data_IF_060200222454
#
_entry.id   IF_060200222454
#
_cell.length_a   1.000
_cell.length_b   1.000
_cell.length_c   1.000
_cell.angle_alpha   90.00
_cell.angle_beta   90.00
_cell.angle_gamma   90.00
#
_symmetry.space_group_name_H-M   'P 1'
#
loop_
_entity.id
_entity.type
_entity.pdbx_description
1 polymer ?
#
# COMPACT_ATOMS: atom_id res chain seq x y z
N UNK A 1 -31.24 48.79 -34.43
CA UNK A 1 -30.94 47.11 -34.31
C UNK A 1 -30.21 46.90 -33.24
N UNK A 2 -29.92 46.04 -32.83
CA UNK A 2 -28.89 45.83 -31.71
C UNK A 2 -27.33 45.19 -31.66
N UNK A 3 -26.76 46.09 -30.71
CA UNK A 3 -25.21 45.27 -30.64
C UNK A 3 -25.32 44.16 -30.30
N UNK A 4 -24.88 43.57 -30.28
CA UNK A 4 -24.58 41.79 -30.18
C UNK A 4 -23.11 42.18 -28.84
N UNK A 5 -22.86 41.57 -27.56
CA UNK A 5 -21.86 41.88 -26.52
C UNK A 5 -21.53 40.15 -26.43
N UNK A 6 -20.75 39.75 -27.04
CA UNK A 6 -19.59 38.79 -26.73
C UNK A 6 -19.31 38.60 -25.73
N UNK A 7 -19.68 37.98 -24.97
CA UNK A 7 -19.34 37.86 -23.41
C UNK A 7 -18.00 36.51 -23.88
N UNK A 8 -17.19 36.84 -23.17
CA UNK A 8 -16.12 35.82 -23.30
C UNK A 8 -15.96 35.29 -22.12
N UNK A 9 -16.75 34.12 -21.63
CA UNK A 9 -16.24 33.26 -20.25
C UNK A 9 -14.80 32.54 -20.30
N UNK A 10 -14.39 33.89 -19.37
CA UNK A 10 -13.04 32.64 -19.31
C UNK A 10 -12.70 31.28 -17.91
N UNK A 11 -12.48 30.09 -18.96
CA UNK A 11 -12.90 29.33 -17.73
C UNK A 11 -11.71 28.61 -17.41
N UNK A 12 -11.56 29.30 -15.67
CA UNK A 12 -10.26 29.04 -14.76
C UNK A 12 -10.63 27.78 -14.56
N UNK A 13 -10.17 26.57 -14.95
CA UNK A 13 -9.62 25.20 -14.99
C UNK A 13 -8.43 25.50 -13.75
N UNK A 14 -9.70 25.52 -12.38
CA UNK A 14 -8.57 25.02 -11.68
C UNK A 14 -8.06 23.70 -11.22
N UNK A 15 -7.01 23.47 -11.86
CA UNK A 15 -6.34 21.95 -11.41
C UNK A 15 -6.17 21.98 -9.72
N UNK A 16 -7.19 21.68 -9.42
CA UNK A 16 -6.52 20.74 -7.68
C UNK A 16 -5.47 20.07 -8.16
N UNK A 17 -4.25 19.95 -7.33
CA UNK A 17 -3.35 19.31 -6.91
C UNK A 17 -3.48 18.64 -5.54
N UNK A 18 -4.23 17.39 -5.73
CA UNK A 18 -4.85 16.40 -4.53
C UNK A 18 -3.78 16.60 -4.51
N UNK A 19 -2.56 16.66 -3.03
CA UNK A 19 -1.61 16.04 -2.67
C UNK A 19 -1.79 15.37 -2.17
N UNK A 20 -2.18 14.09 -2.67
CA UNK A 20 -2.10 12.61 -1.82
C UNK A 20 -1.56 12.03 -1.17
N UNK A 21 -0.75 12.35 0.03
CA UNK A 21 -0.08 11.96 0.90
C UNK A 21 0.29 10.61 0.44
N UNK A 22 1.97 10.76 -0.09
CA UNK A 22 2.12 9.40 -0.57
C UNK A 22 2.18 8.59 0.67
N UNK A 23 1.91 7.16 0.64
CA UNK A 23 1.93 5.85 1.32
C UNK A 23 2.93 5.95 2.30
N UNK A 24 2.62 6.23 3.72
CA UNK A 24 3.79 6.09 4.35
C UNK A 24 4.81 4.80 4.40
N UNK A 25 5.04 3.80 3.55
CA UNK A 25 5.64 3.07 2.88
C UNK A 25 7.58 3.10 2.64
N UNK A 26 8.32 2.32 3.53
CA UNK A 26 9.45 2.82 3.43
C UNK A 26 10.39 1.63 3.35
N UNK A 27 11.48 1.81 2.32
CA UNK A 27 12.56 0.70 2.64
C UNK A 27 13.58 1.13 3.07
N UNK A 28 14.23 0.61 4.00
CA UNK A 28 15.02 1.05 4.77
C UNK A 28 14.64 2.81 5.53
N UNK A 29 15.82 3.13 5.45
CA UNK A 29 15.42 4.94 5.72
C UNK A 29 14.42 6.23 5.00
N UNK A 30 13.97 5.48 3.54
CA UNK A 30 13.88 5.84 2.90
C UNK A 30 12.19 5.63 2.26
N UNK A 31 11.71 6.77 1.76
CA UNK A 31 10.54 6.46 1.42
C UNK A 31 10.22 5.25 0.04
N UNK A 32 9.22 4.65 0.00
CA UNK A 32 9.46 3.73 -1.30
C UNK A 32 8.88 4.08 -2.63
N UNK A 33 9.19 3.91 -3.69
CA UNK A 33 9.07 4.85 -5.05
C UNK A 33 7.61 3.85 -5.53
N UNK A 34 7.21 4.89 -6.68
CA UNK A 34 5.78 4.08 -7.20
C UNK A 34 6.38 2.83 -8.23
N UNK A 35 7.48 2.65 -8.67
CA UNK A 35 8.25 1.47 -8.79
C UNK A 35 8.29 0.40 -8.47
N UNK A 36 8.88 0.95 -6.64
CA UNK A 36 8.99 -0.15 -6.10
C UNK A 36 7.80 -0.74 -5.35
N UNK A 37 6.43 -0.19 -5.25
CA UNK A 37 5.32 -0.70 -4.81
C UNK A 37 4.50 -1.29 -6.21
N UNK A 38 5.11 -0.81 -7.39
CA UNK A 38 4.29 -1.55 -8.57
C UNK A 38 5.11 -2.95 -9.06
N UNK A 39 6.17 -3.33 -7.88
CA UNK A 39 6.68 -4.43 -8.07
C UNK A 39 5.45 -5.83 -7.87
N UNK A 40 5.95 -6.61 -8.76
CA UNK A 40 5.12 -7.82 -8.64
C UNK A 40 5.04 -9.34 -8.35
N UNK A 41 4.27 -10.10 -7.74
CA UNK A 41 4.43 -11.38 -7.35
C UNK A 41 5.22 -12.45 -8.59
N UNK A 42 5.54 -13.70 -8.57
CA UNK A 42 6.06 -14.34 -9.69
C UNK A 42 5.11 -15.30 -9.98
N UNK A 43 3.84 -15.29 -9.18
CA UNK A 43 2.68 -16.27 -9.44
C UNK A 43 1.90 -15.47 -10.43
N UNK A 44 0.77 -16.24 -10.75
CA UNK A 44 -0.12 -16.07 -12.36
C UNK A 44 -0.68 -14.68 -11.81
N UNK A 45 -0.93 -14.41 -10.33
CA UNK A 45 -2.19 -13.71 -10.17
C UNK A 45 -0.86 -11.66 -10.41
N UNK A 46 -0.07 -12.16 -10.66
CA UNK A 46 1.28 -10.52 -10.67
C UNK A 46 0.13 -9.87 -9.60
N UNK A 47 0.29 -10.00 -8.42
CA UNK A 47 -0.26 -9.07 -7.51
C UNK A 47 1.00 -7.92 -7.42
N UNK A 48 0.73 -6.91 -7.25
CA UNK A 48 1.74 -5.78 -6.59
C UNK A 48 1.67 -6.02 -4.98
N UNK A 49 3.35 -4.99 -4.48
CA UNK A 49 3.23 -4.75 -3.32
C UNK A 49 2.03 -3.74 -3.46
N UNK A 50 1.77 -2.84 -3.65
CA UNK A 50 0.72 -1.82 -3.18
C UNK A 50 -0.58 -2.17 -3.57
N UNK A 51 -1.24 -3.21 -4.00
CA UNK A 51 -2.28 -3.99 -4.29
C UNK A 51 -2.89 -4.65 -2.55
N UNK A 52 -1.42 -5.51 -2.60
CA UNK A 52 -1.50 -6.36 -1.11
C UNK A 52 -1.48 -5.90 0.41
N UNK A 53 -0.73 -4.56 0.29
CA UNK A 53 -0.82 -3.85 1.22
C UNK A 53 -2.18 -2.37 1.20
N UNK A 54 -2.54 -2.20 0.31
CA UNK A 54 -3.95 -0.94 0.43
C UNK A 54 -4.92 -1.91 0.33
N UNK A 55 -5.00 -3.01 0.53
CA UNK A 55 -6.14 -4.36 -0.22
C UNK A 55 -5.72 -5.01 1.05
N UNK A 56 -4.82 -4.97 2.33
CA UNK A 56 -5.11 -6.07 3.39
C UNK A 56 -6.40 -6.77 4.28
N UNK A 57 -6.01 -7.68 4.63
CA UNK A 57 -7.26 -8.16 5.63
C UNK A 57 -6.52 -7.70 7.07
N UNK A 58 -5.12 -6.84 6.79
CA UNK A 58 -4.80 -6.54 8.65
C UNK A 58 -4.90 -4.91 8.36
N UNK A 59 -6.06 -4.22 9.53
CA UNK A 59 -5.96 -3.08 9.53
C UNK A 59 -4.38 -2.18 9.37
N UNK A 60 -3.82 -3.19 10.25
CA UNK A 60 -2.74 -1.96 10.53
C UNK A 60 -1.76 -2.00 9.50
N UNK A 61 -1.98 -2.94 8.38
CA UNK A 61 -1.40 -2.86 6.96
C UNK A 61 -1.83 -1.90 6.44
N UNK A 62 -3.52 -2.18 6.29
CA UNK A 62 -4.33 -0.60 5.15
C UNK A 62 -3.62 0.98 6.24
N UNK A 63 -3.97 1.11 7.38
CA UNK A 63 -3.45 2.17 8.37
C UNK A 63 -1.94 2.74 7.66
N UNK A 64 -1.22 1.74 7.81
CA UNK A 64 0.25 2.60 7.82
C UNK A 64 0.74 2.50 6.36
N UNK A 65 -0.02 1.67 5.01
CA UNK A 65 -0.42 2.59 3.79
C UNK A 65 -0.95 3.82 3.37
N UNK A 66 -2.16 3.85 4.17
CA UNK A 66 -2.52 4.87 4.07
C UNK A 66 -2.02 6.43 5.10
N UNK A 67 -1.68 6.17 5.86
CA UNK A 67 -0.12 6.98 6.86
C UNK A 67 -1.61 7.06 7.84
N UNK A 68 -2.33 6.56 8.24
CA UNK A 68 -3.45 6.69 9.35
C UNK A 68 -3.18 6.06 10.17
N UNK A 69 -3.31 7.50 11.48
CA UNK A 69 -3.25 7.35 12.92
C UNK A 69 -1.83 7.26 13.32
N UNK A 70 -0.81 8.02 12.68
CA UNK A 70 0.56 7.86 12.63
C UNK A 70 1.16 6.27 12.61
N UNK A 71 0.60 5.98 11.49
CA UNK A 71 0.93 4.25 11.32
C UNK A 71 1.87 4.36 10.45
N UNK A 72 3.18 3.51 10.07
CA UNK A 72 3.85 3.51 8.81
C UNK A 72 4.51 2.43 8.87
N UNK A 73 4.41 1.71 7.62
CA UNK A 73 5.07 0.43 7.42
C UNK A 73 6.71 0.48 6.50
N UNK A 74 7.19 -0.31 7.09
CA UNK A 74 8.65 -0.78 6.37
C UNK A 74 9.07 -1.81 5.34
N UNK A 75 8.94 -2.22 4.53
CA UNK A 75 9.24 -3.08 3.37
C UNK A 75 10.77 -3.54 3.92
N UNK A 76 10.95 -4.56 4.84
CA UNK A 76 12.34 -5.34 5.22
C UNK A 76 12.65 -6.37 4.05
N UNK A 77 11.21 -7.32 3.29
CA UNK A 77 11.79 -7.78 2.16
C UNK A 77 11.07 -7.97 1.39
N UNK A 78 11.42 -7.83 0.17
CA UNK A 78 10.41 -7.86 -1.31
C UNK A 78 9.29 -9.56 -1.26
N UNK A 79 9.09 -9.33 -2.41
CA UNK A 79 8.28 -10.90 -2.86
C UNK A 79 9.58 -12.01 -2.77
N UNK A 80 8.52 -12.90 -1.96
CA UNK A 80 9.37 -14.16 -1.45
C UNK A 80 8.10 -15.42 -0.94
N UNK A 81 9.25 -16.83 -0.69
CA UNK A 81 8.62 -17.57 -0.10
C UNK A 81 9.32 -18.19 0.84
N UNK A 82 8.84 -18.91 1.76
CA UNK A 82 9.46 -19.20 3.10
C UNK A 82 9.30 -18.41 4.37
N UNK A 83 9.51 -18.85 5.46
CA UNK A 83 9.04 -18.44 6.62
C UNK A 83 8.34 -19.50 7.92
N UNK A 84 7.78 -19.17 8.81
CA UNK A 84 7.31 -19.60 9.72
C UNK A 84 5.61 -19.35 9.78
N UNK A 85 5.14 -18.49 9.16
CA UNK A 85 3.65 -18.25 9.49
C UNK A 85 2.78 -18.99 8.51
N UNK A 86 1.35 -19.50 8.47
CA UNK A 86 0.56 -20.27 8.02
C UNK A 86 0.27 -20.47 6.69
N UNK A 87 1.06 -19.12 6.20
CA UNK A 87 1.11 -19.37 4.29
C UNK A 87 2.23 -19.14 3.48
N UNK A 88 3.69 -18.81 4.78
CA UNK A 88 4.68 -18.96 4.30
C UNK A 88 5.39 -19.70 2.96
N UNK A 89 5.38 -20.94 3.14
CA UNK A 89 6.02 -22.04 2.78
C UNK A 89 4.84 -22.11 1.05
N UNK A 90 4.02 -21.94 1.16
CA UNK A 90 2.76 -21.96 0.10
C UNK A 90 2.99 -20.65 -0.96
N UNK A 91 2.35 -19.31 -0.37
CA UNK A 91 1.96 -18.21 -0.95
C UNK A 91 3.63 -17.31 -1.15
N UNK A 92 3.84 -16.40 -2.17
CA UNK A 92 4.93 -15.31 -1.95
C UNK A 92 3.73 -14.54 -1.10
N UNK A 93 4.69 -13.19 -0.50
CA UNK A 93 4.44 -12.38 -0.23
C UNK A 93 5.92 -11.25 0.58
N UNK A 94 5.50 -10.13 0.53
CA UNK A 94 6.22 -9.02 1.00
C UNK A 94 6.39 -9.23 2.56
N UNK A 95 7.62 -8.85 2.85
CA UNK A 95 7.22 -8.51 5.20
C UNK A 95 7.55 -7.51 5.07
N UNK A 96 6.80 -7.35 5.84
CA UNK A 96 6.43 -5.14 6.51
C UNK A 96 6.75 -5.72 7.79
N UNK A 97 7.46 -4.77 8.49
CA UNK A 97 7.26 -4.17 9.51
C UNK A 97 5.84 -3.09 9.92
N UNK A 98 5.45 -2.85 11.07
CA UNK A 98 4.34 -2.01 11.47
C UNK A 98 4.98 -1.14 12.13
N UNK A 99 4.89 0.27 12.00
CA UNK A 99 5.47 1.42 12.99
C UNK A 99 4.37 1.77 13.37
N UNK A 100 3.92 2.54 14.46
CA UNK A 100 2.73 3.35 15.28
C UNK A 100 3.49 4.25 16.07
N UNK A 101 3.63 5.65 15.92
CA UNK A 101 4.44 6.74 16.84
C UNK A 101 6.02 6.48 16.97
N UNK A 102 5.99 5.96 15.71
CA UNK A 102 7.44 5.86 15.49
C UNK A 102 8.00 4.50 16.32
N UNK A 103 7.22 4.09 17.08
CA UNK A 103 7.70 2.72 17.79
C UNK A 103 7.34 1.39 16.82
N UNK A 104 8.11 0.07 17.20
CA UNK A 104 7.66 -1.07 15.99
C UNK A 104 6.79 -1.70 16.49
N UNK A 105 5.49 -1.93 16.61
CA UNK A 105 4.54 -2.95 16.73
C UNK A 105 4.44 -4.07 16.46
N UNK A 106 4.75 -4.59 15.56
CA UNK A 106 4.67 -6.05 14.79
C UNK A 106 5.59 -6.35 13.48
N UNK A 107 5.51 -7.27 13.34
CA UNK A 107 6.03 -8.03 11.46
C UNK A 107 4.62 -8.80 11.18
N UNK A 108 4.55 -8.53 10.18
CA UNK A 108 3.67 -9.13 9.42
C UNK A 108 4.16 -9.49 7.98
N UNK A 109 3.32 -10.61 7.51
CA UNK A 109 3.35 -11.07 5.95
C UNK A 109 2.05 -10.53 5.31
N UNK A 110 2.42 -9.91 4.19
CA UNK A 110 1.69 -9.38 3.33
C UNK A 110 1.37 -10.54 2.15
N UNK A 111 0.30 -11.60 2.25
CA UNK A 111 0.39 -12.31 0.81
C UNK A 111 -0.47 -11.96 -0.67
N UNK A 112 -0.09 -12.67 -1.51
CA UNK A 112 0.21 -12.05 -2.95
C UNK A 112 -1.77 -12.79 -3.07
N UNK A 113 -2.24 -13.51 -2.35
CA UNK A 113 -3.24 -13.89 -2.82
C UNK A 113 -4.43 -13.37 -1.95
N UNK A 114 -5.86 -13.71 -2.30
CA UNK A 114 -7.28 -13.82 -1.47
C UNK A 114 -7.97 -14.98 -1.59
N UNK A 115 -8.88 -15.37 -0.58
CA UNK A 115 -9.60 -15.90 -0.11
C UNK A 115 -10.80 -16.25 -1.16
N UNK A 116 -11.05 -15.40 -1.94
CA UNK A 116 -12.77 -14.97 -2.43
C UNK A 116 -11.88 -13.97 -3.50
N UNK A 117 -13.00 -14.06 -4.49
CA UNK A 117 -12.93 -12.94 -5.72
C UNK A 117 -13.35 -11.63 -5.32
N UNK A 118 -12.40 -10.24 -5.40
CA UNK A 118 -12.22 -9.46 -4.76
C UNK A 118 -12.22 -8.72 -3.58
N UNK A 119 -12.01 -10.05 -3.04
CA UNK A 119 -11.46 -10.36 -1.27
C UNK A 119 -10.35 -9.30 -0.95
N UNK A 120 -10.07 -8.81 0.48
CA UNK A 120 -8.96 -8.22 0.71
C UNK A 120 -7.56 -9.67 0.53
N UNK A 121 -6.43 -9.05 0.49
CA UNK A 121 -5.67 -9.61 0.27
C UNK A 121 -5.51 -10.38 1.82
N UNK A 122 -4.68 -11.78 1.99
CA UNK A 122 -4.37 -12.14 3.33
C UNK A 122 -3.41 -11.61 3.68
N UNK A 123 -3.11 -11.49 4.99
CA UNK A 123 -2.00 -11.52 5.89
C UNK A 123 -1.65 -12.19 6.87
N UNK A 124 -0.64 -11.88 7.68
CA UNK A 124 -0.40 -13.09 8.85
C UNK A 124 0.19 -11.95 9.79
N UNK A 125 0.24 -11.59 11.24
CA UNK A 125 1.57 -10.91 11.87
C UNK A 125 1.45 -11.38 13.32
N UNK A 126 3.04 -11.50 13.61
CA UNK A 126 3.60 -11.95 14.64
C UNK A 126 3.85 -10.33 15.72
N UNK A 127 3.65 -10.09 17.07
CA UNK A 127 4.38 -9.21 17.83
C UNK A 127 5.54 -9.35 18.06
N UNK A 128 6.40 -8.40 18.12
CA UNK A 128 7.69 -8.97 19.37
C UNK A 128 7.30 -9.69 20.39
N UNK A 129 8.29 -10.36 20.62
CA UNK A 129 8.53 -11.31 21.86
C UNK A 129 8.65 -10.32 23.38
#
# INVERSE_FOLDING_TARGET
MKLSRMILSAFLASTMVVSGAQAAVYIGDKLATAEQLASKSSDSDKTTIAETLSNSVQESITNGYNSIGNTDLEITKGWHKGGNLPFDSTFEHVTVQVYKNNEYVKTCHAYSFQTKLDGPYQASCVKPK
#
